data_IF_670933853672
#
_entry.id   IF_670933853672
#
_cell.length_a   1.000
_cell.length_b   1.000
_cell.length_c   1.000
_cell.angle_alpha   90.00
_cell.angle_beta   90.00
_cell.angle_gamma   90.00
#
_symmetry.space_group_name_H-M   'P 1'
#
loop_
_entity.id
_entity.type
_entity.pdbx_description
1 polymer ?
#
# COMPACT_ATOMS: atom_id res chain seq x y z
N UNK A 1 -18.20 4.67 36.53
CA UNK A 1 -19.11 5.35 35.60
C UNK A 1 -18.10 6.21 35.63
N UNK A 2 -17.09 6.44 34.42
CA UNK A 2 -16.45 8.12 34.29
C UNK A 2 -17.53 8.76 32.78
N UNK A 3 -18.44 9.82 33.11
CA UNK A 3 -19.25 10.21 32.50
C UNK A 3 -17.99 11.25 31.94
N UNK A 4 -18.51 11.60 30.31
CA UNK A 4 -18.41 12.38 29.69
C UNK A 4 -19.18 13.38 28.69
N UNK A 5 -19.11 14.58 29.16
CA UNK A 5 -20.35 15.49 28.70
C UNK A 5 -19.56 16.26 27.01
N UNK A 6 -20.44 15.79 25.72
CA UNK A 6 -19.71 16.57 24.37
C UNK A 6 -20.93 17.43 24.39
N UNK A 7 -21.51 18.38 23.98
CA UNK A 7 -22.41 18.88 23.56
C UNK A 7 -23.76 18.51 24.66
N UNK A 8 -24.52 18.09 23.64
CA UNK A 8 -25.69 17.65 24.32
C UNK A 8 -25.86 16.06 24.79
N UNK A 9 -24.87 15.06 24.51
CA UNK A 9 -24.60 13.97 24.69
C UNK A 9 -23.85 13.43 26.25
N UNK A 10 -24.56 12.27 26.54
CA UNK A 10 -23.61 12.30 28.06
C UNK A 10 -23.05 11.09 27.91
N UNK A 11 -21.54 10.88 27.29
CA UNK A 11 -20.90 9.76 26.63
C UNK A 11 -20.14 8.62 28.26
N UNK A 12 -19.90 7.34 28.49
CA UNK A 12 -19.97 6.64 28.87
C UNK A 12 -18.48 6.53 28.69
N UNK A 13 -16.97 6.66 29.68
CA UNK A 13 -15.77 6.32 28.60
C UNK A 13 -15.30 4.62 28.72
N UNK A 14 -16.30 3.93 30.49
CA UNK A 14 -15.86 2.85 30.24
C UNK A 14 -16.65 1.93 29.25
N UNK A 15 -18.11 2.37 28.80
CA UNK A 15 -18.66 1.73 28.03
C UNK A 15 -17.64 1.67 26.41
N UNK A 16 -17.25 2.74 26.21
CA UNK A 16 -16.12 2.96 24.97
C UNK A 16 -15.20 2.11 24.78
N UNK A 17 -14.70 1.99 26.25
CA UNK A 17 -12.91 0.79 26.15
C UNK A 17 -13.92 -0.70 26.18
N UNK A 18 -14.75 -1.14 26.83
CA UNK A 18 -15.52 -1.93 26.68
C UNK A 18 -15.54 -2.46 25.23
N UNK A 19 -16.72 -1.53 24.50
CA UNK A 19 -17.08 -1.94 23.00
C UNK A 19 -15.77 -2.13 22.19
N UNK A 20 -14.56 -1.09 22.45
CA UNK A 20 -13.60 -1.47 21.59
C UNK A 20 -12.78 -2.46 22.11
N UNK A 21 -12.46 -2.90 23.12
CA UNK A 21 -11.93 -4.36 23.65
C UNK A 21 -12.85 -5.25 22.83
N UNK A 22 -13.93 -5.47 22.43
CA UNK A 22 -15.08 -6.40 22.06
C UNK A 22 -14.67 -6.54 21.04
N UNK A 23 -14.59 -5.46 20.21
CA UNK A 23 -14.23 -4.93 18.71
C UNK A 23 -12.49 -5.70 17.85
N UNK A 24 -11.50 -5.46 18.92
CA UNK A 24 -10.53 -6.11 18.97
C UNK A 24 -10.88 -7.80 18.95
N UNK A 25 -10.98 -7.44 19.96
CA UNK A 25 -11.51 -9.45 20.25
C UNK A 25 -12.03 -10.45 18.89
N UNK A 26 -12.88 -9.59 19.03
CA UNK A 26 -13.58 -10.61 17.43
C UNK A 26 -12.76 -9.78 16.29
N UNK A 27 -11.62 -9.23 15.89
CA UNK A 27 -11.24 -8.95 14.74
C UNK A 27 -9.50 -10.01 15.45
N UNK A 28 -9.47 -10.44 16.63
CA UNK A 28 -7.81 -11.56 16.84
C UNK A 28 -9.28 -12.47 16.86
N UNK A 29 -10.36 -13.31 16.65
CA UNK A 29 -11.13 -13.95 16.34
C UNK A 29 -10.91 -14.76 15.01
N UNK A 30 -10.68 -13.40 13.75
CA UNK A 30 -10.56 -13.82 12.57
C UNK A 30 -11.50 -13.34 11.65
N UNK A 31 -12.91 -12.14 12.51
CA UNK A 31 -13.49 -11.99 11.86
C UNK A 31 -13.07 -10.41 10.69
N UNK A 32 -13.24 -10.36 9.72
CA UNK A 32 -13.37 -8.65 8.67
C UNK A 32 -13.48 -7.90 9.37
N UNK A 33 -13.17 -6.54 8.84
CA UNK A 33 -13.32 -4.86 9.26
C UNK A 33 -14.77 -4.90 9.34
N UNK A 34 -15.24 -5.32 8.12
CA UNK A 34 -16.34 -5.40 7.73
C UNK A 34 -17.78 -5.80 8.34
N UNK A 35 -17.25 -6.68 8.69
CA UNK A 35 -18.26 -7.97 9.44
C UNK A 35 -18.29 -7.26 10.97
N UNK A 36 -17.36 -6.95 11.75
CA UNK A 36 -16.89 -6.17 13.07
C UNK A 36 -18.35 -5.08 12.66
N UNK A 37 -17.82 -4.25 11.84
CA UNK A 37 -18.44 -2.81 11.71
C UNK A 37 -19.89 -3.31 11.92
N UNK A 38 -20.44 -3.83 11.06
CA UNK A 38 -21.88 -4.20 10.73
C UNK A 38 -22.27 -4.64 12.22
N UNK A 39 -21.59 -5.57 13.11
CA UNK A 39 -21.92 -5.99 14.20
C UNK A 39 -22.58 -4.84 15.86
N UNK A 40 -21.30 -3.64 15.37
CA UNK A 40 -21.34 -2.37 16.10
C UNK A 40 -21.81 -1.30 15.88
N UNK A 41 -22.57 -1.27 14.55
CA UNK A 41 -23.38 -0.23 13.54
C UNK A 41 -22.63 1.05 13.05
N UNK A 42 -21.24 0.47 12.89
CA UNK A 42 -20.02 1.82 12.92
C UNK A 42 -19.57 1.20 11.24
N UNK A 43 -18.52 1.76 10.43
CA UNK A 43 -18.36 1.83 9.37
C UNK A 43 -16.70 1.11 9.21
N UNK A 44 -16.30 0.33 8.34
CA UNK A 44 -15.09 -0.51 8.28
C UNK A 44 -13.77 0.41 8.46
N UNK A 45 -14.46 1.79 7.99
CA UNK A 45 -12.63 2.93 7.78
C UNK A 45 -12.82 3.11 9.81
N UNK A 46 -13.63 3.17 10.42
CA UNK A 46 -14.06 3.29 11.65
C UNK A 46 -12.84 2.12 11.97
N UNK A 47 -13.17 1.17 12.22
CA UNK A 47 -12.56 -0.25 12.84
C UNK A 47 -10.77 -0.43 12.17
N UNK A 48 -10.80 0.31 11.11
CA UNK A 48 -9.58 -0.02 10.45
C UNK A 48 -8.62 1.64 11.37
N UNK A 49 -9.29 2.44 11.15
CA UNK A 49 -8.83 3.59 12.15
C UNK A 49 -8.68 3.06 13.77
N UNK A 50 -9.39 2.85 14.45
CA UNK A 50 -9.19 2.45 15.67
C UNK A 50 -7.83 1.49 15.85
N UNK A 51 -7.92 0.45 14.70
CA UNK A 51 -6.75 -0.49 14.85
C UNK A 51 -5.51 0.66 14.73
N UNK A 52 -4.96 0.88 13.89
CA UNK A 52 -4.11 2.44 13.26
C UNK A 52 -3.85 3.03 14.93
N UNK A 53 -4.92 3.15 15.80
CA UNK A 53 -4.69 4.41 16.70
C UNK A 53 -3.75 3.75 17.87
N UNK A 54 -4.10 2.25 17.62
CA UNK A 54 -3.47 1.54 18.87
C UNK A 54 -1.91 0.60 18.57
N UNK A 55 -2.07 0.89 17.17
CA UNK A 55 -0.53 0.33 16.65
C UNK A 55 0.93 0.46 17.11
N UNK A 56 1.52 0.01 17.96
CA UNK A 56 2.87 -0.46 18.30
C UNK A 56 3.89 -0.22 17.26
N UNK A 57 3.67 -1.43 16.21
CA UNK A 57 4.11 -1.92 15.35
C UNK A 57 3.28 -2.32 13.97
N UNK A 58 3.13 -1.79 12.75
CA UNK A 58 3.32 -2.66 11.92
C UNK A 58 4.37 -3.10 11.03
N UNK A 59 4.45 -3.81 10.16
CA UNK A 59 5.75 -4.38 9.82
C UNK A 59 5.81 -2.44 8.50
N UNK A 60 6.44 -2.86 7.97
CA UNK A 60 7.20 -1.48 7.20
C UNK A 60 6.10 -1.81 5.92
N UNK A 61 4.81 -0.25 5.80
CA UNK A 61 4.19 -0.13 4.72
C UNK A 61 5.24 -0.30 3.47
N UNK A 62 4.27 -1.24 2.24
CA UNK A 62 4.77 -1.28 1.00
C UNK A 62 3.80 -0.60 -0.30
N UNK A 63 4.91 0.20 -1.18
CA UNK A 63 4.74 0.54 -2.60
C UNK A 63 5.43 -0.32 -3.36
N UNK A 64 4.38 -0.64 -4.24
CA UNK A 64 4.82 -2.22 -5.69
C UNK A 64 4.65 -0.77 -6.87
N UNK A 65 5.62 -0.34 -7.61
CA UNK A 65 5.78 0.39 -8.47
C UNK A 65 6.28 -0.55 -9.44
N UNK A 66 6.21 -0.89 -11.31
CA UNK A 66 6.41 -1.78 -11.97
C UNK A 66 6.40 -1.38 -13.56
N UNK A 67 7.13 -1.14 -14.54
CA UNK A 67 6.74 -1.27 -15.76
C UNK A 67 8.02 -1.49 -16.49
N UNK A 68 8.16 -1.99 -17.99
CA UNK A 68 6.66 -2.71 -18.40
C UNK A 68 6.88 -4.06 -17.81
N UNK A 69 5.22 -4.55 -17.26
CA UNK A 69 5.10 -6.28 -17.32
C UNK A 69 4.57 -7.04 -17.87
N UNK A 70 4.42 -7.75 -18.20
CA UNK A 70 3.55 -9.15 -18.74
C UNK A 70 2.45 -9.60 -18.03
N UNK A 71 2.91 -9.62 -16.62
CA UNK A 71 1.86 -10.36 -15.52
C UNK A 71 1.10 -9.86 -14.66
N UNK A 72 0.43 -8.68 -15.35
CA UNK A 72 0.22 -7.73 -14.48
C UNK A 72 -0.84 -8.38 -13.20
N UNK A 73 -1.69 -9.09 -13.61
CA UNK A 73 -2.54 -9.19 -12.44
C UNK A 73 -2.28 -10.47 -11.56
N UNK A 74 -1.24 -11.36 -12.23
CA UNK A 74 -0.13 -12.74 -10.84
C UNK A 74 -0.15 -11.67 -10.39
N UNK A 75 0.83 -10.92 -10.89
CA UNK A 75 2.06 -9.59 -9.85
C UNK A 75 1.11 -8.99 -8.57
N UNK A 76 -0.10 -8.49 -9.36
CA UNK A 76 -1.11 -7.91 -8.51
C UNK A 76 -1.75 -8.71 -7.26
N UNK A 77 -2.07 -9.57 -7.59
CA UNK A 77 -2.71 -10.85 -7.01
C UNK A 77 -2.23 -11.25 -5.82
N UNK A 78 -0.67 -11.56 -6.39
CA UNK A 78 0.44 -11.91 -5.67
C UNK A 78 0.55 -11.00 -4.49
N UNK A 79 0.95 -9.34 -4.81
CA UNK A 79 1.48 -8.42 -3.78
C UNK A 79 0.41 -8.19 -2.55
N UNK A 80 -1.29 -8.11 -3.45
CA UNK A 80 -2.33 -7.94 -2.39
C UNK A 80 -2.14 -9.09 -1.42
N UNK A 81 -2.15 -10.58 -2.04
CA UNK A 81 -1.90 -11.44 -1.06
C UNK A 81 -0.59 -11.47 0.21
N UNK A 82 0.35 -10.82 -0.23
CA UNK A 82 1.04 -10.52 0.58
C UNK A 82 1.35 -9.57 1.53
N UNK A 83 0.08 -8.85 1.11
CA UNK A 83 -0.23 -7.27 2.23
C UNK A 83 0.46 -6.35 1.21
N UNK A 84 0.94 -6.05 0.55
CA UNK A 84 1.73 -4.55 -0.47
C UNK A 84 0.36 -3.86 -0.22
N UNK A 85 0.79 -2.57 0.75
CA UNK A 85 -0.56 -1.10 0.88
C UNK A 85 -0.57 -0.72 -0.89
N UNK A 86 -0.10 -0.58 -1.97
CA UNK A 86 -0.44 -0.21 -2.71
C UNK A 86 0.68 -0.65 -4.40
N UNK A 87 -0.17 -1.21 -5.16
CA UNK A 87 0.12 -1.80 -6.36
C UNK A 87 -0.30 -0.73 -7.56
N UNK A 88 1.18 -0.25 -8.27
CA UNK A 88 0.67 0.64 -9.89
C UNK A 88 1.68 -0.26 -10.90
N UNK A 89 1.25 -1.13 -11.52
CA UNK A 89 2.00 -1.80 -12.53
C UNK A 89 1.56 -1.60 -13.69
N UNK A 90 2.29 -1.10 -14.94
CA UNK A 90 2.17 -1.12 -15.93
C UNK A 90 2.56 -1.84 -17.80
N UNK A 91 1.63 -2.56 -18.16
CA UNK A 91 2.55 -2.87 -19.63
C UNK A 91 2.97 -1.86 -20.50
N UNK A 92 3.78 -2.26 -21.33
CA UNK A 92 4.60 -1.49 -22.41
C UNK A 92 3.31 0.38 -22.61
N UNK A 93 2.31 -0.96 -23.33
CA UNK A 93 1.47 0.01 -24.04
C UNK A 93 0.74 1.07 -22.50
N UNK A 94 0.19 0.53 -21.74
CA UNK A 94 -0.57 1.20 -21.09
C UNK A 94 0.45 2.65 -20.29
N UNK A 95 1.96 2.04 -20.04
CA UNK A 95 2.86 3.21 -19.96
C UNK A 95 2.74 4.30 -21.30
N UNK A 96 2.20 3.71 -22.56
CA UNK A 96 2.77 4.98 -23.43
C UNK A 96 1.30 5.36 -23.75
N UNK A 97 0.21 4.78 -23.43
CA UNK A 97 -1.17 5.61 -23.49
C UNK A 97 -0.96 6.78 -22.53
N UNK A 98 -0.22 6.43 -21.00
CA UNK A 98 -0.58 7.20 -19.98
C UNK A 98 0.30 8.43 -20.44
N UNK A 99 1.39 8.71 -20.93
CA UNK A 99 1.70 9.33 -21.83
C UNK A 99 1.34 10.22 -22.97
N UNK A 100 0.47 9.65 -23.85
CA UNK A 100 0.49 10.01 -24.95
C UNK A 100 -1.55 10.70 -24.97
N UNK A 101 -1.92 10.44 -24.21
CA UNK A 101 -3.43 11.13 -23.42
C UNK A 101 -3.31 12.17 -23.09
N UNK A 102 -2.32 12.39 -22.57
CA UNK A 102 -2.06 13.89 -21.48
C UNK A 102 -1.08 14.78 -22.19
N UNK A 103 -1.56 16.19 -21.94
CA UNK A 103 -0.47 17.67 -22.11
C UNK A 103 0.50 17.34 -21.58
N UNK A 104 1.66 18.00 -21.60
CA UNK A 104 2.70 17.99 -20.67
C UNK A 104 2.88 18.22 -19.43
N UNK A 105 1.48 19.29 -19.08
CA UNK A 105 1.14 20.14 -17.75
C UNK A 105 0.16 19.02 -17.01
N UNK A 106 -0.36 18.50 -17.81
CA UNK A 106 -1.16 17.26 -16.81
C UNK A 106 -0.14 15.93 -16.84
N UNK A 107 0.54 15.30 -17.65
CA UNK A 107 1.43 14.61 -17.04
C UNK A 107 2.11 15.02 -16.27
N UNK A 108 2.75 15.99 -16.26
CA UNK A 108 3.74 16.35 -14.90
C UNK A 108 3.15 16.51 -13.71
N UNK A 109 1.86 16.55 -13.44
CA UNK A 109 1.14 17.00 -12.52
C UNK A 109 0.53 15.75 -12.04
N UNK A 110 0.28 14.81 -13.06
CA UNK A 110 0.08 13.25 -12.62
C UNK A 110 1.31 12.75 -11.83
N UNK A 111 2.18 12.50 -12.51
CA UNK A 111 3.29 12.23 -11.96
C UNK A 111 3.95 12.78 -10.64
N UNK A 112 3.13 13.65 -10.51
CA UNK A 112 4.25 14.61 -9.25
C UNK A 112 3.20 13.94 -7.82
N UNK A 113 1.40 13.90 -8.60
CA UNK A 113 1.06 13.17 -7.52
C UNK A 113 1.25 11.46 -7.29
N UNK A 114 1.74 10.70 -8.46
CA UNK A 114 2.22 9.54 -7.74
C UNK A 114 3.56 9.75 -7.41
N UNK A 115 4.31 10.50 -7.54
CA UNK A 115 5.29 10.56 -6.58
C UNK A 115 5.39 10.69 -5.37
N UNK A 116 4.26 11.90 -4.70
CA UNK A 116 3.93 12.42 -3.38
C UNK A 116 3.15 11.34 -3.03
N UNK A 117 1.98 10.27 -3.77
CA UNK A 117 1.53 9.53 -2.95
C UNK A 117 2.48 8.05 -2.48
N UNK A 118 3.49 7.58 -3.54
CA UNK A 118 4.38 6.72 -3.15
C UNK A 118 5.20 6.96 -1.98
N UNK A 119 5.87 8.43 -1.83
CA UNK A 119 6.46 8.54 -0.85
C UNK A 119 6.08 8.37 0.35
N UNK A 120 4.48 8.28 0.70
CA UNK A 120 3.76 8.05 1.89
C UNK A 120 4.03 6.74 2.93
N UNK A 121 5.06 5.82 1.69
CA UNK A 121 4.41 4.04 2.45
C UNK A 121 6.15 4.31 2.76
N UNK A 122 6.62 3.16 3.73
CA UNK A 122 7.75 3.20 4.30
C UNK A 122 8.93 2.36 3.59
N UNK A 123 8.67 1.63 2.76
CA UNK A 123 9.29 1.61 1.54
C UNK A 123 8.96 1.20 0.13
N UNK A 124 9.59 1.76 -1.16
CA UNK A 124 9.22 1.16 -2.29
C UNK A 124 9.76 0.32 -3.04
N UNK A 125 9.39 -0.71 -3.65
CA UNK A 125 9.97 -1.70 -4.35
C UNK A 125 9.14 -1.40 -5.96
N UNK A 126 10.28 -1.36 -6.95
CA UNK A 126 10.59 -0.28 -8.63
C UNK A 126 11.17 -1.58 -8.94
N UNK A 127 10.43 -2.04 -9.88
CA UNK A 127 10.57 -2.76 -11.03
C UNK A 127 10.54 -1.91 -12.23
N UNK A 128 12.03 -2.24 -12.80
CA UNK A 128 12.18 -1.06 -14.21
C UNK A 128 13.80 -1.59 -14.91
N UNK A 129 13.62 -0.94 -15.30
CA UNK A 129 15.09 -0.53 -15.99
C UNK A 129 16.27 0.12 -15.52
N UNK A 130 17.57 -0.15 -15.68
CA UNK A 130 18.72 -0.17 -14.33
C UNK A 130 18.65 1.47 -14.22
N UNK A 131 18.61 2.16 -15.80
CA UNK A 131 18.67 3.82 -15.84
C UNK A 131 17.44 4.64 -14.88
N UNK A 132 16.07 4.10 -15.09
CA UNK A 132 15.16 4.56 -14.28
C UNK A 132 15.22 4.10 -13.21
N UNK A 133 15.56 3.00 -12.52
CA UNK A 133 15.73 2.55 -11.06
C UNK A 133 15.88 3.76 -10.47
N UNK A 134 17.55 4.16 -11.26
CA UNK A 134 18.74 5.13 -10.95
C UNK A 134 17.74 6.51 -10.79
N UNK A 135 17.27 7.04 -11.34
CA UNK A 135 16.17 7.88 -11.64
C UNK A 135 15.20 8.59 -10.37
N UNK A 136 14.49 6.73 -10.29
CA UNK A 136 13.64 7.00 -9.33
C UNK A 136 14.29 7.04 -7.65
N UNK A 137 15.17 6.18 -7.20
CA UNK A 137 16.01 6.31 -6.09
C UNK A 137 16.50 7.98 -5.76
N UNK A 138 16.59 8.59 -6.78
CA UNK A 138 16.88 9.73 -6.40
C UNK A 138 15.52 10.84 -6.11
N UNK A 139 14.54 10.67 -6.77
CA UNK A 139 12.98 11.46 -6.65
C UNK A 139 12.60 11.10 -5.47
N UNK A 140 12.50 9.51 -4.64
CA UNK A 140 11.97 9.44 -3.62
C UNK A 140 11.91 9.26 -2.74
N UNK A 141 13.74 9.68 -2.74
CA UNK A 141 14.55 9.76 -1.09
C UNK A 141 13.80 9.12 0.62
N UNK A 142 13.57 7.93 -0.08
CA UNK A 142 12.93 6.69 1.08
C UNK A 142 13.93 5.26 0.39
N UNK A 143 13.19 4.26 1.41
CA UNK A 143 13.46 2.82 1.08
C UNK A 143 13.14 2.81 -0.35
N UNK A 144 14.14 2.61 -1.22
CA UNK A 144 13.84 2.41 -2.48
C UNK A 144 14.36 0.57 -2.63
N UNK A 145 13.86 -0.34 -3.14
CA UNK A 145 14.16 -1.68 -3.16
C UNK A 145 14.19 -1.67 -5.01
N UNK A 146 14.99 -1.78 -5.33
CA UNK A 146 15.34 -2.01 -6.90
C UNK A 146 14.99 -3.32 -7.68
N UNK A 147 14.48 -3.82 -8.39
CA UNK A 147 14.42 -5.06 -9.43
C UNK A 147 14.30 -4.77 -10.83
N UNK A 148 16.00 -5.27 -11.51
CA UNK A 148 16.21 -4.45 -12.74
C UNK A 148 15.77 -5.64 -13.48
N UNK A 149 14.65 -5.19 -14.71
CA UNK A 149 14.18 -6.07 -15.83
C UNK A 149 15.26 -5.74 -17.31
N UNK A 150 16.04 -5.10 -17.17
CA UNK A 150 16.98 -5.55 -18.33
C UNK A 150 17.73 -3.72 -17.95
N UNK A 151 18.68 -3.44 -19.66
CA UNK A 151 18.96 -2.37 -19.70
C UNK A 151 18.34 -1.27 -20.31
N UNK A 152 18.11 -0.21 -19.89
CA UNK A 152 17.53 0.91 -21.08
C UNK A 152 17.75 1.33 -22.67
N UNK A 153 16.77 1.67 -23.56
CA UNK A 153 15.29 1.11 -23.17
C UNK A 153 14.88 -0.35 -23.37
N UNK A 154 13.85 -0.42 -22.29
CA UNK A 154 13.28 -1.74 -22.78
C UNK A 154 11.78 -1.04 -23.50
N UNK A 155 11.42 -1.87 -24.70
CA UNK A 155 10.03 -1.86 -25.49
C UNK A 155 9.56 -2.83 -26.04
N UNK A 156 9.34 -3.84 -24.39
CA UNK A 156 8.66 -4.98 -24.56
C UNK A 156 8.62 -5.42 -23.04
N UNK A 157 7.40 -6.12 -22.76
CA UNK A 157 6.88 -6.04 -21.56
C UNK A 157 7.77 -7.31 -21.08
N UNK A 158 8.54 -7.49 -19.39
CA UNK A 158 8.86 -8.56 -19.16
C UNK A 158 8.10 -9.33 -18.07
N UNK A 159 8.22 -10.73 -18.20
CA UNK A 159 7.38 -11.30 -17.24
C UNK A 159 8.23 -11.43 -15.96
N UNK A 160 7.64 -11.65 -15.05
CA UNK A 160 8.03 -11.02 -13.15
C UNK A 160 7.68 -12.61 -12.74
N UNK A 161 8.76 -13.15 -12.60
CA UNK A 161 8.47 -14.25 -11.32
C UNK A 161 7.87 -14.14 -10.36
N UNK A 162 6.78 -14.34 -9.80
CA UNK A 162 6.22 -13.90 -9.13
C UNK A 162 6.56 -14.44 -7.18
N UNK A 163 7.32 -15.49 -7.41
CA UNK A 163 7.54 -16.28 -6.31
C UNK A 163 9.15 -15.11 -5.46
N UNK A 164 9.68 -15.09 -6.35
CA UNK A 164 10.81 -14.38 -6.52
C UNK A 164 10.43 -13.07 -6.02
N UNK A 165 9.48 -12.39 -6.85
CA UNK A 165 9.09 -10.82 -5.94
C UNK A 165 8.28 -11.37 -4.47
N UNK A 166 7.74 -11.98 -4.45
CA UNK A 166 7.20 -12.80 -2.93
C UNK A 166 8.19 -12.93 -1.81
N UNK A 167 9.03 -13.40 -1.90
CA UNK A 167 10.55 -13.69 -1.31
C UNK A 167 11.24 -11.98 -1.14
N UNK A 168 11.34 -11.21 -1.83
CA UNK A 168 11.56 -9.93 -1.78
C UNK A 168 10.57 -9.04 -0.45
N UNK A 169 8.75 -9.08 -0.95
CA UNK A 169 8.50 -8.68 0.15
C UNK A 169 8.06 -9.13 1.41
N UNK A 170 8.47 -10.53 1.36
CA UNK A 170 8.60 -11.02 2.65
C UNK A 170 9.88 -10.48 3.66
N UNK A 171 10.71 -10.64 3.11
CA UNK A 171 11.98 -10.06 3.66
C UNK A 171 11.85 -8.65 4.48
N UNK A 172 11.46 -7.78 3.39
CA UNK A 172 11.22 -6.45 4.04
C UNK A 172 10.15 -6.18 5.30
N UNK A 173 8.77 -7.45 4.99
CA UNK A 173 7.95 -7.36 6.04
C UNK A 173 8.38 -7.60 7.48
N UNK A 174 9.16 -8.58 7.77
CA UNK A 174 10.02 -9.26 8.82
C UNK A 174 10.47 -8.66 9.91
N UNK A 175 11.66 -7.59 8.77
CA UNK A 175 12.08 -6.02 9.74
C UNK A 175 13.49 -6.63 9.69
N UNK A 176 14.61 -6.26 9.67
CA UNK A 176 16.05 -6.70 10.07
C UNK A 176 15.65 -6.72 11.63
N UNK A 177 15.79 -8.08 12.19
CA UNK A 177 16.27 -8.04 13.98
C UNK A 177 17.42 -7.77 13.73
#
# INVERSE_FOLDING_TARGET
MDLIRIGDKLISMEKIIESIEEMLKLRQQGLSQAEVAKKFDTDRTFISRLENLGEVRKGKTIALVGFPIKNIDEIRDMAVQEGVDYVLLMTDKERWDFVYEKTGIELLNEVMGLIYKVRQYDVVIIIGSDQRLRLFKALLDKEVVSISIGKSPITQDKYIDPDSLREVIRKLKKGDD
#
